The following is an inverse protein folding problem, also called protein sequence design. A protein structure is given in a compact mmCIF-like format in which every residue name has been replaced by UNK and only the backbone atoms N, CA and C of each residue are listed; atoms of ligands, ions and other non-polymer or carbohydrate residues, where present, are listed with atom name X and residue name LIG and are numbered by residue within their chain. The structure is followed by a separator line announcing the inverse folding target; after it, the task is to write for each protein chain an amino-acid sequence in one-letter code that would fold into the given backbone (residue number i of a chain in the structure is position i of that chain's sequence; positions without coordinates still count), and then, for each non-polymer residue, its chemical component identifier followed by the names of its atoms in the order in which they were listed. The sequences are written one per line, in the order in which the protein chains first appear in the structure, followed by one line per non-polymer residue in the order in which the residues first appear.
data_IF_503739083371
#
_entry.id   IF_503739083371
#
_cell.length_a   1.000
_cell.length_b   1.000
_cell.length_c   1.000
_cell.angle_alpha   90.00
_cell.angle_beta   90.00
_cell.angle_gamma   90.00
#
_symmetry.space_group_name_H-M   'P 1'
#
loop_
_entity.id
_entity.type
_entity.pdbx_description
1 polymer ?
#
# COMPACT_ATOMS: atom_id res chain seq x y z
N UNK A 1 -0.82 -18.83 15.66
CA UNK A 1 0.91 -19.09 15.21
C UNK A 1 1.69 -19.20 16.60
N UNK A 2 2.33 -19.86 16.72
CA UNK A 2 3.16 -19.91 18.79
C UNK A 2 4.33 -19.06 18.19
N UNK A 3 4.81 -17.79 19.21
CA UNK A 3 6.14 -17.09 18.27
C UNK A 3 7.16 -17.95 18.43
N UNK A 4 8.14 -18.19 17.73
CA UNK A 4 9.87 -18.94 17.87
C UNK A 4 10.23 -18.55 19.30
N UNK A 5 10.36 -19.24 19.84
CA UNK A 5 11.29 -18.77 21.14
C UNK A 5 12.83 -18.67 20.82
N UNK A 6 13.46 -17.94 21.05
CA UNK A 6 15.00 -17.49 20.66
C UNK A 6 15.61 -17.55 21.64
N UNK A 7 16.65 -18.10 22.40
CA UNK A 7 17.53 -17.49 23.22
C UNK A 7 18.98 -16.76 22.82
N UNK A 8 19.25 -15.85 23.97
CA UNK A 8 20.02 -15.12 23.53
C UNK A 8 21.26 -14.90 24.74
N UNK A 9 22.37 -14.44 24.26
CA UNK A 9 22.79 -14.34 25.63
C UNK A 9 22.58 -12.96 26.69
N UNK A 10 23.00 -12.96 28.31
CA UNK A 10 22.46 -12.24 28.85
C UNK A 10 23.02 -10.51 28.25
N UNK A 11 21.04 -9.52 28.32
CA UNK A 11 22.18 -7.83 27.75
C UNK A 11 21.73 -7.78 26.49
N UNK A 12 21.41 -8.98 25.38
CA UNK A 12 21.32 -8.87 23.71
C UNK A 12 19.94 -9.64 23.44
N UNK A 13 19.15 -8.47 22.63
CA UNK A 13 18.16 -9.46 22.51
C UNK A 13 18.26 -10.70 21.28
N UNK A 14 17.03 -11.51 21.76
CA UNK A 14 16.78 -12.33 20.47
C UNK A 14 16.33 -11.42 18.97
N UNK A 15 17.25 -11.84 18.79
CA UNK A 15 17.04 -11.35 16.96
C UNK A 15 16.39 -12.63 16.01
N UNK A 16 15.91 -12.71 15.52
CA UNK A 16 15.17 -13.81 14.86
C UNK A 16 14.99 -13.07 13.29
N UNK A 17 15.59 -13.25 12.53
CA UNK A 17 15.53 -12.84 11.36
C UNK A 17 14.38 -13.40 11.29
N UNK A 18 13.23 -12.99 10.40
CA UNK A 18 12.33 -13.25 9.71
C UNK A 18 12.11 -12.73 8.33
N UNK A 19 11.80 -13.52 7.49
CA UNK A 19 11.72 -12.93 6.17
C UNK A 19 10.81 -12.12 5.90
N UNK A 20 10.55 -11.23 5.77
CA UNK A 20 9.33 -10.41 6.27
C UNK A 20 9.23 -10.20 4.61
N UNK A 21 8.18 -11.40 3.54
CA UNK A 21 7.68 -11.63 2.81
C UNK A 21 7.15 -10.24 1.96
N UNK A 22 6.56 -8.89 2.55
CA UNK A 22 6.15 -7.80 2.27
C UNK A 22 6.90 -6.76 2.08
N UNK A 23 7.17 -6.74 0.91
CA UNK A 23 8.03 -5.41 0.02
C UNK A 23 7.20 -4.15 -0.22
N UNK A 24 7.66 -3.20 -0.25
CA UNK A 24 6.88 -1.78 -0.69
C UNK A 24 6.18 -2.28 -1.95
N UNK A 25 5.40 -2.14 -2.14
CA UNK A 25 4.60 -2.29 -3.92
C UNK A 25 4.45 -0.90 -4.33
N UNK A 26 4.75 -0.60 -5.43
CA UNK A 26 4.09 0.62 -6.38
C UNK A 26 3.19 0.18 -7.04
N UNK A 27 2.12 0.71 -7.50
CA UNK A 27 0.96 0.51 -8.48
C UNK A 27 1.05 1.74 -9.45
N UNK A 28 0.70 1.07 -10.57
CA UNK A 28 1.01 2.02 -11.92
C UNK A 28 -0.76 1.68 -12.81
N UNK A 29 -1.07 2.66 -12.87
CA UNK A 29 -2.48 3.42 -13.53
C UNK A 29 -1.87 3.52 -15.39
N UNK A 30 -2.50 2.56 -16.25
CA UNK A 30 -2.19 2.90 -17.30
C UNK A 30 -3.03 2.73 -18.30
N UNK A 31 -3.27 3.95 -19.32
CA UNK A 31 -3.99 3.27 -20.32
C UNK A 31 -3.54 3.67 -21.84
N UNK A 32 -3.38 2.67 -22.36
CA UNK A 32 -2.93 2.18 -24.25
C UNK A 32 -3.85 2.24 -25.06
N UNK A 33 -3.08 2.22 -26.07
CA UNK A 33 -4.20 2.24 -27.26
C UNK A 33 -3.57 1.74 -28.04
N UNK A 34 -3.53 0.72 -29.62
CA UNK A 34 -2.82 0.29 -30.78
C UNK A 34 -1.66 1.59 -31.20
N UNK A 35 -1.70 2.77 -31.47
CA UNK A 35 -0.56 3.42 -31.37
C UNK A 35 0.19 4.02 -30.68
N UNK A 36 -0.25 4.26 -29.33
CA UNK A 36 0.47 5.51 -28.30
C UNK A 36 0.14 4.88 -26.67
N UNK A 37 1.16 4.67 -26.02
CA UNK A 37 0.65 5.03 -24.57
C UNK A 37 0.00 6.41 -24.19
N UNK A 38 -1.45 6.16 -24.16
CA UNK A 38 -2.22 7.59 -23.53
C UNK A 38 -2.33 8.44 -22.29
N UNK A 39 -1.73 7.32 -20.95
CA UNK A 39 -1.21 8.18 -20.11
C UNK A 39 -0.66 6.92 -19.53
N UNK A 40 0.46 7.20 -18.36
CA UNK A 40 0.69 6.38 -17.24
C UNK A 40 0.80 6.94 -15.64
N UNK A 41 0.45 6.67 -14.80
CA UNK A 41 0.05 7.21 -13.26
C UNK A 41 0.89 6.13 -12.38
N UNK A 42 2.17 6.42 -11.08
CA UNK A 42 2.59 6.21 -10.32
C UNK A 42 2.07 6.32 -9.30
N UNK A 43 1.29 5.70 -8.55
CA UNK A 43 0.87 5.64 -7.06
C UNK A 43 1.88 4.86 -6.17
N UNK A 44 2.98 5.77 -5.56
CA UNK A 44 3.79 5.46 -4.61
C UNK A 44 3.19 4.41 -3.02
N UNK A 45 2.98 3.75 -2.43
CA UNK A 45 2.38 3.12 -1.39
C UNK A 45 2.90 4.62 -0.25
N UNK A 46 1.13 4.52 0.75
CA UNK A 46 1.20 5.88 1.59
C UNK A 46 2.52 5.13 2.77
N UNK A 47 3.60 5.88 2.73
CA UNK A 47 4.24 5.66 3.58
C UNK A 47 3.70 5.88 4.94
N UNK A 48 3.77 4.75 5.77
CA UNK A 48 3.12 4.96 7.17
C UNK A 48 4.53 5.63 7.99
N UNK A 49 3.71 6.77 7.93
CA UNK A 49 4.50 7.94 9.19
C UNK A 49 4.05 7.29 10.31
N UNK A 50 5.35 5.82 11.26
CA UNK A 50 4.89 5.43 12.27
C UNK A 50 5.16 6.97 13.15
N UNK A 51 3.96 7.03 13.53
CA UNK A 51 3.60 7.99 14.34
C UNK A 51 4.59 7.43 15.84
N UNK A 52 6.06 7.95 16.33
CA UNK A 52 6.37 7.55 17.76
C UNK A 52 5.82 8.43 18.78
N UNK A 53 4.23 7.69 19.07
CA UNK A 53 3.58 8.27 20.23
C UNK A 53 4.39 8.29 21.41
N UNK A 54 5.04 9.33 22.13
CA UNK A 54 6.40 9.68 23.20
C UNK A 54 4.70 9.20 24.13
N UNK A 55 4.56 8.67 25.12
CA UNK A 55 4.24 8.07 26.19
C UNK A 55 4.63 8.59 27.77
N UNK A 56 4.71 9.70 28.31
CA UNK A 56 5.26 9.90 29.67
C UNK A 56 4.78 9.05 30.75
N UNK A 57 5.54 8.33 30.92
CA UNK A 57 6.09 7.58 32.67
C UNK A 57 7.25 6.78 32.84
N UNK A 58 7.90 7.14 33.75
CA UNK A 58 8.94 6.13 33.91
C UNK A 58 9.69 5.81 33.42
N UNK A 59 10.42 5.76 32.85
CA UNK A 59 11.79 5.34 32.69
C UNK A 59 12.17 3.90 32.42
N UNK A 60 11.32 3.24 31.53
CA UNK A 60 11.24 1.62 30.90
C UNK A 60 11.05 1.77 29.40
N UNK A 61 11.84 1.96 28.33
CA UNK A 61 11.17 1.57 26.80
C UNK A 61 10.95 0.19 26.85
N UNK A 62 10.30 -0.72 26.70
CA UNK A 62 10.07 -1.75 26.36
C UNK A 62 8.65 -1.77 24.82
N UNK A 63 8.85 -2.05 23.72
CA UNK A 63 8.12 -1.73 22.74
C UNK A 63 7.04 -3.07 22.92
N UNK A 64 5.97 -2.96 23.44
CA UNK A 64 4.87 -3.81 23.73
C UNK A 64 4.23 -3.86 21.73
N UNK A 65 4.22 -5.19 21.44
CA UNK A 65 3.57 -5.13 20.04
C UNK A 65 2.28 -4.76 20.27
N UNK A 66 1.64 -3.58 20.80
CA UNK A 66 0.29 -3.51 20.37
C UNK A 66 0.13 -3.78 18.85
N UNK A 67 -0.78 -4.44 18.36
CA UNK A 67 -1.40 -5.11 17.01
C UNK A 67 -1.13 -3.97 16.17
N UNK A 68 -0.62 -4.21 15.57
CA UNK A 68 -0.21 -3.50 14.18
C UNK A 68 -0.38 -4.00 13.61
N UNK A 69 -1.68 -3.53 13.29
CA UNK A 69 -2.60 -3.27 11.92
C UNK A 69 -1.51 -2.12 11.46
N UNK A 70 -0.44 -2.86 10.36
CA UNK A 70 0.75 -2.29 9.67
C UNK A 70 -0.69 -2.05 8.77
N UNK A 71 -1.18 -0.93 8.22
CA UNK A 71 -2.05 -0.51 7.73
C UNK A 71 -2.16 -1.22 5.92
N UNK A 72 -2.80 -1.87 5.84
CA UNK A 72 -2.97 -2.79 4.86
C UNK A 72 -3.12 -1.83 3.54
N UNK A 73 -1.27 -1.46 2.76
CA UNK A 73 -0.92 -0.74 2.04
C UNK A 73 -2.41 -0.70 1.30
N UNK A 74 -2.77 0.61 1.02
CA UNK A 74 -4.39 1.17 0.60
C UNK A 74 -3.90 1.27 -0.77
N UNK A 75 -4.85 0.10 -1.74
CA UNK A 75 -4.05 -0.22 -3.43
C UNK A 75 -4.98 0.80 -3.60
N UNK A 76 -4.85 1.19 -5.38
CA UNK A 76 -5.80 2.01 -5.87
C UNK A 76 -7.21 2.04 -5.60
N UNK A 77 -7.99 2.66 -5.05
CA UNK A 77 -9.13 3.45 -4.50
C UNK A 77 -9.79 4.12 -5.97
N UNK A 78 -11.35 3.76 -5.60
CA UNK A 78 -11.74 4.48 -6.53
C UNK A 78 -11.84 5.87 -7.27
N UNK A 79 -11.93 7.04 -6.19
CA UNK A 79 -11.53 7.73 -6.39
C UNK A 79 -10.40 8.68 -6.89
N UNK A 80 -9.53 7.61 -7.02
CA UNK A 80 -7.99 7.95 -7.87
C UNK A 80 -8.35 7.28 -9.27
N UNK A 81 -8.87 6.49 -9.27
CA UNK A 81 -9.09 5.54 -10.26
C UNK A 81 -10.15 6.58 -11.40
N UNK A 82 -11.59 7.39 -11.02
CA UNK A 82 -12.23 8.14 -11.67
C UNK A 82 -11.34 9.47 -12.13
N UNK A 83 -10.41 9.62 -10.99
CA UNK A 83 -9.40 11.01 -11.72
C UNK A 83 -8.66 10.80 -12.87
N UNK A 84 -8.57 9.18 -12.68
CA UNK A 84 -7.46 9.14 -13.94
C UNK A 84 -8.21 8.91 -15.18
N UNK A 85 -9.74 8.41 -14.77
CA UNK A 85 -10.21 8.79 -15.89
C UNK A 85 -10.88 9.91 -16.56
N UNK A 86 -10.82 10.69 -15.88
CA UNK A 86 -11.62 11.81 -16.20
C UNK A 86 -9.99 12.99 -16.83
N UNK A 87 -9.39 12.70 -16.89
CA UNK A 87 -7.77 12.84 -16.94
C UNK A 87 -7.31 12.35 -19.05
N UNK A 88 -7.62 11.03 -18.74
CA UNK A 88 -7.26 10.37 -20.15
C UNK A 88 -8.85 9.72 -20.82
N UNK A 89 -9.93 10.37 -20.69
CA UNK A 89 -11.35 10.34 -21.55
C UNK A 89 -10.70 11.31 -22.92
N UNK A 90 -10.46 12.05 -22.46
CA UNK A 90 -9.99 13.14 -24.24
C UNK A 90 -9.41 12.25 -25.05
N UNK A 91 -8.22 11.79 -24.01
CA UNK A 91 -6.85 10.66 -25.13
C UNK A 91 -7.81 9.59 -25.58
N UNK A 92 -9.07 9.45 -25.30
CA UNK A 92 -10.03 8.12 -25.90
C UNK A 92 -11.01 8.09 -26.43
N UNK A 93 -11.28 9.48 -26.35
CA UNK A 93 -12.51 9.67 -27.28
C UNK A 93 -13.16 9.06 -28.67
N UNK A 94 -14.12 8.27 -28.98
CA UNK A 94 -14.45 7.81 -29.91
C UNK A 94 -14.10 6.46 -30.00
N UNK A 95 -13.50 6.22 -28.70
CA UNK A 95 -12.79 4.48 -28.76
C UNK A 95 -12.84 4.09 -27.47
N UNK A 96 -13.19 2.70 -27.47
CA UNK A 96 -13.75 1.45 -26.91
C UNK A 96 -13.19 1.42 -25.48
N UNK A 97 -12.93 1.49 -24.36
CA UNK A 97 -12.34 0.89 -23.33
C UNK A 97 -12.50 -0.34 -22.89
N UNK A 98 -10.95 -1.08 -22.90
CA UNK A 98 -11.58 -2.23 -22.72
C UNK A 98 -10.84 -3.11 -21.17
N UNK A 99 -11.29 -3.34 -20.09
CA UNK A 99 -10.61 -3.26 -18.94
C UNK A 99 -10.81 -4.83 -18.39
N UNK A 100 -10.50 -5.07 -17.20
CA UNK A 100 -10.78 -6.22 -16.37
C UNK A 100 -11.87 -5.65 -16.03
N UNK A 101 -12.35 -7.11 -15.21
CA UNK A 101 -13.94 -6.90 -14.04
C UNK A 101 -13.30 -6.83 -13.03
N UNK A 102 -12.30 -5.68 -12.50
CA UNK A 102 -12.17 -5.41 -10.99
C UNK A 102 -13.16 -4.99 -10.56
N UNK A 103 -13.08 -4.32 -9.11
CA UNK A 103 -14.11 -3.77 -8.53
C UNK A 103 -14.07 -2.64 -8.63
N UNK A 104 -12.91 -1.53 -8.37
CA UNK A 104 -12.35 -0.40 -8.78
C UNK A 104 -13.57 0.48 -9.97
N UNK A 105 -13.96 -0.84 -11.54
CA UNK A 105 -13.95 -0.44 -12.70
C UNK A 105 -15.88 -0.60 -12.55
N UNK A 106 -16.58 -1.24 -11.60
CA UNK A 106 -17.81 -1.09 -11.72
C UNK A 106 -18.15 -0.05 -10.04
N UNK A 107 -17.66 0.81 -9.40
CA UNK A 107 -17.69 1.35 -8.25
C UNK A 107 -18.49 2.91 -8.89
N UNK A 108 -19.63 3.12 -8.20
CA UNK A 108 -20.39 3.65 -8.00
C UNK A 108 -20.38 5.50 -6.91
N UNK A 109 -19.82 6.46 -7.42
CA UNK A 109 -19.53 7.11 -6.43
C UNK A 109 -20.78 7.35 -5.26
N UNK A 110 -20.33 7.65 -3.75
CA UNK A 110 -20.94 7.56 -2.91
C UNK A 110 -21.49 8.99 -2.54
#
# INVERSE_FOLDING_TARGET
MRPSGGSAKKGKPAIAITSSTRAGSQTILGAISSKFVVSMELQSPQEEWSKRIKIDFYNRKRKAPTSNKKSVPRGTVTGHYLVFLEKTIDGMKGRYIVMDNAPIHTAKKK
#
